data_IF_875925211040
#
_entry.id   IF_875925211040
#
_cell.length_a   1.000
_cell.length_b   1.000
_cell.length_c   1.000
_cell.angle_alpha   90.00
_cell.angle_beta   90.00
_cell.angle_gamma   90.00
#
_symmetry.space_group_name_H-M   'P 1'
#
loop_
_entity.id
_entity.type
_entity.pdbx_description
1 polymer ?
2 polymer ?
3 water ?
#
# COMPACT_ATOMS: atom_id res chain seq x y z
N UNK A 3 5.15 19.18 11.77
CA UNK A 3 3.77 19.43 11.37
C UNK A 3 2.82 18.43 12.04
N UNK A 4 2.88 17.18 11.59
CA UNK A 4 2.05 16.12 12.11
C UNK A 4 2.77 15.26 13.13
N UNK A 5 2.20 14.09 13.38
CA UNK A 5 2.79 13.12 14.34
C UNK A 5 3.97 12.46 13.66
N UNK A 6 5.12 12.45 14.32
CA UNK A 6 6.39 11.91 13.76
C UNK A 6 6.73 10.56 14.39
N UNK A 7 7.10 9.58 13.58
CA UNK A 7 7.47 8.26 14.13
C UNK A 7 8.85 7.89 13.62
N UNK A 8 9.66 7.29 14.49
CA UNK A 8 10.98 6.81 14.14
C UNK A 8 11.19 5.45 14.78
N UNK A 9 11.74 4.47 14.04
CA UNK A 9 12.09 4.62 12.62
C UNK A 9 10.87 4.47 11.71
N UNK A 10 11.07 4.48 10.40
CA UNK A 10 9.99 4.22 9.46
C UNK A 10 9.92 2.74 9.10
N UNK A 11 11.04 2.15 8.72
CA UNK A 11 11.17 0.72 8.51
C UNK A 11 12.19 0.17 9.49
N UNK A 12 11.98 -1.07 9.92
CA UNK A 12 12.98 -1.77 10.71
C UNK A 12 12.94 -3.25 10.38
N UNK A 13 14.10 -3.79 10.01
CA UNK A 13 14.28 -5.22 9.76
C UNK A 13 15.38 -5.71 10.70
N UNK A 14 15.03 -6.62 11.60
CA UNK A 14 15.92 -7.03 12.67
C UNK A 14 15.77 -8.51 12.94
N UNK A 15 16.77 -9.08 13.61
CA UNK A 15 16.78 -10.47 14.01
C UNK A 15 16.06 -10.66 15.34
N UNK A 16 15.51 -11.85 15.55
CA UNK A 16 14.76 -12.12 16.76
C UNK A 16 15.67 -12.14 17.98
N UNK A 17 15.13 -11.70 19.11
CA UNK A 17 15.88 -11.52 20.34
C UNK A 17 16.34 -10.10 20.56
N UNK A 18 16.47 -9.32 19.49
CA UNK A 18 16.89 -7.93 19.62
C UNK A 18 15.82 -7.10 20.31
N UNK A 19 16.26 -6.01 20.92
CA UNK A 19 15.34 -5.03 21.51
C UNK A 19 15.00 -3.98 20.47
N UNK A 20 13.70 -3.77 20.25
CA UNK A 20 13.20 -2.83 19.27
C UNK A 20 12.63 -1.62 20.01
N UNK A 21 13.12 -0.42 19.66
CA UNK A 21 12.66 0.82 20.26
C UNK A 21 11.95 1.64 19.19
N UNK A 22 10.64 1.83 19.38
CA UNK A 22 9.85 2.72 18.54
C UNK A 22 9.65 4.03 19.27
N UNK A 23 9.73 5.14 18.54
CA UNK A 23 9.63 6.47 19.13
C UNK A 23 8.59 7.29 18.39
N UNK A 24 7.84 8.08 19.15
CA UNK A 24 6.79 8.93 18.60
C UNK A 24 6.89 10.34 19.17
N UNK A 25 6.60 11.33 18.33
CA UNK A 25 6.49 12.72 18.76
C UNK A 25 5.11 13.23 18.42
N UNK A 26 4.28 13.53 19.41
CA UNK A 26 2.91 14.00 19.11
C UNK A 26 2.90 15.40 18.51
N UNK A 27 1.72 15.87 18.12
CA UNK A 27 1.59 17.21 17.58
C UNK A 27 1.75 18.23 18.71
N UNK A 28 2.44 19.33 18.41
CA UNK A 28 2.72 20.36 19.41
C UNK A 28 1.43 20.87 20.04
N UNK A 29 1.30 20.68 21.36
CA UNK A 29 0.12 21.07 22.09
C UNK A 29 -0.81 19.91 22.41
N UNK A 30 -0.66 18.78 21.73
CA UNK A 30 -1.49 17.62 22.00
C UNK A 30 -1.05 16.95 23.31
N UNK A 31 -2.01 16.37 24.01
CA UNK A 31 -1.77 15.87 25.36
C UNK A 31 -2.07 14.39 25.55
N UNK A 32 -2.80 13.75 24.65
CA UNK A 32 -3.02 12.31 24.70
C UNK A 32 -2.30 11.65 23.52
N UNK A 33 -1.71 10.49 23.78
CA UNK A 33 -0.92 9.78 22.78
C UNK A 33 -1.31 8.31 22.78
N UNK A 34 -1.58 7.77 21.60
CA UNK A 34 -2.07 6.40 21.45
C UNK A 34 -1.07 5.57 20.66
N UNK A 35 -0.91 4.31 21.06
CA UNK A 35 -0.05 3.36 20.36
C UNK A 35 -0.92 2.25 19.79
N UNK A 36 -0.92 2.10 18.46
CA UNK A 36 -1.70 1.09 17.78
C UNK A 36 -0.81 0.08 17.09
N UNK A 37 -1.42 -1.05 16.69
CA UNK A 37 -0.79 -2.08 15.89
C UNK A 37 -1.77 -2.52 14.82
N UNK A 38 -1.24 -2.84 13.64
CA UNK A 38 -2.03 -3.27 12.48
C UNK A 38 -1.45 -4.53 11.85
N UNK A 39 -2.33 -5.43 11.48
CA UNK A 39 -2.01 -6.69 10.78
C UNK A 39 -3.18 -6.96 9.83
N UNK A 40 -3.26 -8.14 9.26
CA UNK A 40 -4.49 -8.38 8.46
C UNK A 40 -5.51 -9.13 9.33
N UNK A 41 -5.03 -9.97 10.23
CA UNK A 41 -5.82 -10.87 11.09
C UNK A 41 -6.56 -10.17 12.23
N UNK A 42 -5.92 -9.22 12.90
CA UNK A 42 -6.52 -8.57 14.09
C UNK A 42 -6.94 -7.12 13.86
N UNK A 43 -6.52 -6.49 12.76
CA UNK A 43 -6.91 -5.13 12.49
C UNK A 43 -6.14 -4.10 13.32
N UNK A 44 -6.76 -2.95 13.49
CA UNK A 44 -6.19 -1.85 14.25
C UNK A 44 -6.38 -2.13 15.74
N UNK A 45 -5.28 -2.35 16.44
CA UNK A 45 -5.30 -2.83 17.82
C UNK A 45 -4.70 -1.77 18.73
N UNK A 46 -5.49 -1.29 19.69
CA UNK A 46 -4.96 -0.38 20.70
C UNK A 46 -4.04 -1.15 21.63
N UNK A 47 -2.84 -0.61 21.85
CA UNK A 47 -1.88 -1.18 22.78
C UNK A 47 -1.85 -0.44 24.11
N UNK A 48 -1.71 0.88 24.06
CA UNK A 48 -1.66 1.71 25.26
C UNK A 48 -1.89 3.14 24.82
N UNK A 49 -2.41 3.96 25.74
CA UNK A 49 -2.60 5.38 25.43
C UNK A 49 -2.43 6.20 26.69
N UNK A 50 -1.79 7.35 26.54
CA UNK A 50 -1.45 8.24 27.64
C UNK A 50 -2.31 9.49 27.61
N UNK A 51 -2.26 10.23 28.71
CA UNK A 51 -2.89 11.54 28.80
C UNK A 51 -2.13 12.33 29.86
N UNK A 52 -1.55 13.46 29.44
CA UNK A 52 -0.66 14.25 30.30
C UNK A 52 0.48 13.38 30.83
N UNK A 53 1.03 12.55 29.94
CA UNK A 53 2.18 11.69 30.22
C UNK A 53 1.88 10.57 31.23
N UNK A 54 0.63 10.33 31.51
CA UNK A 54 0.20 9.26 32.43
C UNK A 54 -0.55 8.22 31.62
N UNK A 55 -0.26 6.93 31.79
CA UNK A 55 -1.03 5.90 31.09
C UNK A 55 -2.46 5.83 31.61
N UNK A 56 -3.41 5.69 30.69
CA UNK A 56 -4.82 5.58 31.03
C UNK A 56 -5.32 4.15 30.84
N UNK A 57 -4.99 3.53 29.70
CA UNK A 57 -5.40 2.17 29.41
C UNK A 57 -4.23 1.45 28.77
N UNK A 58 -3.70 0.44 29.46
CA UNK A 58 -2.65 -0.42 28.92
C UNK A 58 -3.09 -1.88 28.86
N UNK A 59 -4.40 -2.14 28.87
CA UNK A 59 -4.90 -3.50 28.81
C UNK A 59 -4.54 -4.20 27.51
N UNK A 60 -4.32 -3.43 26.43
CA UNK A 60 -3.91 -3.99 25.17
C UNK A 60 -2.45 -4.40 25.08
N UNK A 61 -1.67 -4.12 26.12
CA UNK A 61 -0.26 -4.47 26.11
C UNK A 61 -0.09 -5.97 26.36
N UNK A 62 0.75 -6.66 25.59
CA UNK A 62 0.99 -8.08 25.84
C UNK A 62 1.65 -8.30 27.19
N UNK A 63 1.47 -9.52 27.71
CA UNK A 63 1.95 -9.84 29.06
C UNK A 63 3.45 -9.66 29.18
N UNK A 64 4.20 -9.97 28.12
CA UNK A 64 5.65 -9.87 28.15
C UNK A 64 6.17 -9.16 26.90
N UNK A 65 7.35 -8.57 27.04
CA UNK A 65 8.21 -8.04 25.98
C UNK A 65 7.76 -6.71 25.41
N UNK A 66 6.66 -6.11 25.88
CA UNK A 66 6.19 -4.83 25.37
C UNK A 66 6.09 -3.85 26.53
N UNK A 67 6.82 -2.74 26.43
CA UNK A 67 6.78 -1.68 27.44
C UNK A 67 6.78 -0.33 26.74
N UNK A 68 5.98 0.60 27.28
CA UNK A 68 5.86 1.94 26.72
C UNK A 68 5.90 2.97 27.84
N UNK A 69 6.45 4.14 27.53
CA UNK A 69 6.53 5.23 28.50
C UNK A 69 6.59 6.56 27.77
N UNK A 70 6.23 7.62 28.48
CA UNK A 70 6.20 8.98 27.95
C UNK A 70 6.98 9.86 28.90
N UNK A 71 8.30 10.05 28.67
CA UNK A 71 9.12 10.81 29.63
C UNK A 71 8.77 12.29 29.68
N UNK A 72 8.37 12.90 28.57
CA UNK A 72 7.90 14.29 28.58
C UNK A 72 6.72 14.40 27.63
N UNK A 73 6.20 15.62 27.49
CA UNK A 73 4.95 15.84 26.78
C UNK A 73 5.06 15.73 25.27
N UNK A 74 6.27 15.62 24.72
CA UNK A 74 6.47 15.58 23.27
C UNK A 74 7.36 14.41 22.85
N UNK A 75 7.34 13.32 23.60
CA UNK A 75 8.17 12.17 23.29
C UNK A 75 7.64 10.95 24.03
N UNK A 76 7.41 9.87 23.29
CA UNK A 76 7.02 8.60 23.88
C UNK A 76 7.77 7.49 23.17
N UNK A 77 7.99 6.38 23.89
CA UNK A 77 8.74 5.25 23.36
C UNK A 77 7.96 3.96 23.60
N UNK A 78 8.23 2.97 22.76
CA UNK A 78 7.58 1.66 22.86
C UNK A 78 8.62 0.60 22.56
N UNK A 79 9.03 -0.14 23.59
CA UNK A 79 10.15 -1.07 23.49
C UNK A 79 9.64 -2.51 23.41
N UNK A 80 10.17 -3.25 22.44
CA UNK A 80 9.90 -4.67 22.29
C UNK A 80 11.19 -5.42 22.64
N UNK A 81 11.18 -6.12 23.77
CA UNK A 81 12.38 -6.80 24.24
C UNK A 81 12.03 -8.06 25.02
N UNK A 82 12.50 -9.24 24.56
CA UNK A 82 13.15 -9.37 23.25
C UNK A 82 12.12 -9.56 22.15
N UNK A 83 12.48 -9.20 20.92
CA UNK A 83 11.55 -9.27 19.81
C UNK A 83 11.37 -10.71 19.33
N UNK A 84 10.28 -10.93 18.62
CA UNK A 84 9.93 -12.23 18.06
C UNK A 84 9.38 -12.02 16.67
N UNK A 85 9.42 -13.05 15.81
CA UNK A 85 8.84 -12.92 14.47
C UNK A 85 7.39 -12.48 14.47
N UNK A 86 6.57 -13.00 15.39
CA UNK A 86 5.16 -12.62 15.44
C UNK A 86 4.96 -11.16 15.83
N UNK A 87 6.01 -10.46 16.25
CA UNK A 87 5.90 -9.03 16.52
C UNK A 87 5.78 -8.20 15.24
N UNK A 88 6.05 -8.81 14.08
CA UNK A 88 6.11 -8.07 12.83
C UNK A 88 4.73 -7.51 12.49
N UNK A 89 4.65 -6.17 12.42
CA UNK A 89 3.41 -5.48 12.11
C UNK A 89 3.75 -4.03 11.78
N UNK A 90 2.73 -3.26 11.43
CA UNK A 90 2.85 -1.81 11.29
C UNK A 90 2.34 -1.18 12.57
N UNK A 91 3.19 -0.41 13.23
CA UNK A 91 2.87 0.20 14.52
C UNK A 91 2.62 1.68 14.33
N UNK A 92 1.45 2.15 14.76
CA UNK A 92 1.03 3.53 14.58
C UNK A 92 1.04 4.26 15.91
N UNK A 93 1.36 5.56 15.84
CA UNK A 93 1.21 6.45 16.97
C UNK A 93 0.24 7.57 16.59
N UNK A 94 -0.68 7.88 17.50
CA UNK A 94 -1.68 8.91 17.28
C UNK A 94 -1.70 9.85 18.47
N UNK A 95 -2.24 11.05 18.26
CA UNK A 95 -2.33 12.03 19.33
C UNK A 95 -3.57 12.89 19.14
N UNK A 96 -4.14 13.31 20.27
CA UNK A 96 -5.28 14.23 20.30
C UNK A 96 -4.96 15.37 21.26
N UNK A 97 -5.85 16.36 21.28
CA UNK A 97 -5.68 17.48 22.20
C UNK A 97 -5.70 17.02 23.65
N UNK A 98 -6.47 15.99 23.97
CA UNK A 98 -6.49 15.47 25.31
C UNK A 98 -7.44 16.15 26.27
N UNK A 99 -8.43 16.85 25.73
CA UNK A 99 -9.42 17.51 26.60
C UNK A 99 -10.70 16.68 26.63
N UNK A 100 -10.81 15.73 25.73
CA UNK A 100 -12.01 14.90 25.68
C UNK A 100 -11.66 13.56 25.05
N UNK A 101 -12.35 12.52 25.50
CA UNK A 101 -12.18 11.20 24.90
C UNK A 101 -12.61 11.18 23.45
N UNK A 102 -13.42 12.14 23.01
CA UNK A 102 -13.97 12.19 21.67
C UNK A 102 -13.14 13.03 20.71
N UNK A 103 -11.98 13.53 21.14
CA UNK A 103 -11.17 14.38 20.28
C UNK A 103 -10.64 13.58 19.09
N UNK A 104 -10.51 14.28 17.96
CA UNK A 104 -10.04 13.63 16.73
C UNK A 104 -8.59 13.19 16.88
N UNK A 105 -8.31 11.96 16.44
CA UNK A 105 -6.97 11.40 16.52
C UNK A 105 -6.22 11.62 15.20
N UNK A 106 -5.03 12.19 15.30
CA UNK A 106 -4.15 12.37 14.15
C UNK A 106 -3.11 11.27 14.14
N UNK A 107 -2.93 10.63 13.00
CA UNK A 107 -2.08 9.44 12.89
C UNK A 107 -0.75 9.79 12.25
N UNK A 108 0.33 9.29 12.85
CA UNK A 108 1.62 9.35 12.22
C UNK A 108 1.73 8.36 11.08
N UNK A 109 2.86 8.39 10.38
CA UNK A 109 3.02 7.52 9.20
C UNK A 109 3.14 6.05 9.54
N UNK A 110 3.54 5.71 10.76
CA UNK A 110 3.64 4.32 11.14
C UNK A 110 5.00 3.73 10.84
N UNK A 111 5.39 2.75 11.67
CA UNK A 111 6.64 2.03 11.50
C UNK A 111 6.34 0.60 11.10
N UNK A 112 6.91 0.16 9.98
CA UNK A 112 6.81 -1.23 9.55
C UNK A 112 7.98 -1.99 10.16
N UNK A 113 7.68 -2.86 11.11
CA UNK A 113 8.68 -3.65 11.83
C UNK A 113 8.61 -5.09 11.34
N UNK A 114 9.72 -5.58 10.81
CA UNK A 114 9.84 -6.99 10.42
C UNK A 114 10.93 -7.63 11.26
N UNK A 115 10.54 -8.51 12.17
CA UNK A 115 11.47 -9.28 12.98
C UNK A 115 11.63 -10.65 12.33
N UNK A 116 12.85 -10.96 11.88
CA UNK A 116 13.12 -12.20 11.19
C UNK A 116 13.67 -13.26 12.15
N UNK A 117 13.57 -14.52 11.73
CA UNK A 117 14.18 -15.60 12.50
C UNK A 117 15.70 -15.51 12.46
N UNK A 118 16.27 -15.33 11.27
CA UNK A 118 17.68 -15.02 11.11
C UNK A 118 17.86 -14.28 9.79
N UNK A 119 19.02 -13.65 9.63
CA UNK A 119 19.30 -12.78 8.51
C UNK A 119 19.94 -13.50 7.33
N UNK A 120 19.88 -14.83 7.30
CA UNK A 120 20.55 -15.58 6.24
C UNK A 120 19.84 -15.45 4.90
N UNK A 121 18.56 -15.07 4.90
CA UNK A 121 17.72 -15.04 3.71
C UNK A 121 17.48 -13.63 3.19
N UNK A 122 18.22 -12.64 3.68
CA UNK A 122 17.99 -11.26 3.28
C UNK A 122 18.75 -11.00 1.99
N UNK A 123 18.04 -10.52 0.97
CA UNK A 123 18.63 -10.17 -0.31
C UNK A 123 18.13 -8.80 -0.76
N UNK A 124 18.98 -7.99 -1.35
CA UNK A 124 18.52 -6.76 -1.99
C UNK A 124 17.88 -7.08 -3.33
N UNK A 125 17.08 -6.17 -3.89
CA UNK A 125 16.45 -6.45 -5.18
C UNK A 125 17.39 -6.21 -6.34
N UNK A 126 17.07 -6.88 -7.45
CA UNK A 126 17.69 -6.60 -8.75
C UNK A 126 16.66 -5.83 -9.58
N UNK A 127 17.09 -4.71 -10.16
CA UNK A 127 16.20 -3.80 -10.86
C UNK A 127 16.57 -3.78 -12.33
N UNK A 128 15.61 -4.14 -13.19
CA UNK A 128 15.75 -4.06 -14.63
C UNK A 128 14.60 -3.24 -15.20
N UNK A 129 14.92 -2.39 -16.16
CA UNK A 129 13.93 -1.58 -16.88
C UNK A 129 13.83 -2.12 -18.30
N UNK A 130 12.59 -2.28 -18.78
CA UNK A 130 12.33 -2.86 -20.08
C UNK A 130 11.75 -1.77 -20.98
N UNK A 131 12.38 -1.58 -22.14
CA UNK A 131 12.04 -0.45 -22.99
C UNK A 131 10.74 -0.69 -23.73
N UNK A 132 10.03 0.39 -24.10
CA UNK A 132 8.71 0.22 -24.74
C UNK A 132 8.77 -0.58 -26.02
N UNK A 133 7.81 -1.50 -26.16
CA UNK A 133 7.56 -2.16 -27.44
C UNK A 133 7.39 -1.14 -28.54
N UNK A 134 7.98 -1.42 -29.70
CA UNK A 134 7.71 -0.63 -30.89
C UNK A 134 6.37 -0.95 -31.50
N UNK A 135 5.83 -2.14 -31.23
CA UNK A 135 4.45 -2.42 -31.62
C UNK A 135 3.48 -1.54 -30.85
N UNK A 136 3.78 -1.26 -29.57
CA UNK A 136 2.92 -0.40 -28.77
C UNK A 136 3.01 1.04 -29.22
N UNK A 137 4.20 1.50 -29.59
CA UNK A 137 4.34 2.82 -30.18
C UNK A 137 3.59 2.89 -31.50
N UNK A 138 3.74 1.88 -32.34
CA UNK A 138 3.09 1.94 -33.65
C UNK A 138 1.57 1.94 -33.52
N UNK A 139 1.05 1.15 -32.58
CA UNK A 139 -0.39 0.85 -32.54
C UNK A 139 -1.19 1.87 -31.74
N UNK A 140 -0.61 2.48 -30.70
CA UNK A 140 -1.33 3.33 -29.78
C UNK A 140 -0.73 4.74 -29.66
N UNK A 141 0.43 4.99 -30.26
CA UNK A 141 1.16 6.25 -30.12
C UNK A 141 1.52 6.55 -28.67
N UNK A 142 1.57 5.52 -27.83
CA UNK A 142 2.05 5.63 -26.45
C UNK A 142 3.18 4.65 -26.25
N UNK A 143 3.93 4.85 -25.16
CA UNK A 143 5.10 4.03 -24.85
C UNK A 143 5.06 3.66 -23.38
N UNK A 144 4.98 2.37 -23.10
CA UNK A 144 4.93 1.85 -21.73
C UNK A 144 6.31 1.33 -21.34
N UNK A 145 6.86 1.88 -20.28
CA UNK A 145 8.06 1.31 -19.64
C UNK A 145 7.64 0.36 -18.53
N UNK A 146 8.42 -0.70 -18.36
CA UNK A 146 8.17 -1.69 -17.32
C UNK A 146 9.42 -1.85 -16.48
N UNK A 147 9.25 -1.90 -15.16
CA UNK A 147 10.33 -2.09 -14.22
C UNK A 147 10.08 -3.35 -13.41
N UNK A 148 11.15 -4.13 -13.19
CA UNK A 148 11.07 -5.39 -12.46
C UNK A 148 12.07 -5.35 -11.31
N UNK A 149 11.55 -5.30 -10.08
CA UNK A 149 12.35 -5.47 -8.87
C UNK A 149 12.16 -6.90 -8.40
N UNK A 150 13.21 -7.72 -8.52
CA UNK A 150 13.08 -9.16 -8.33
C UNK A 150 14.08 -9.65 -7.28
N UNK A 151 13.68 -10.70 -6.56
CA UNK A 151 14.59 -11.44 -5.71
C UNK A 151 14.94 -10.79 -4.39
N UNK A 152 14.06 -9.96 -3.84
CA UNK A 152 14.33 -9.29 -2.58
C UNK A 152 13.59 -9.96 -1.43
N UNK A 153 14.17 -9.86 -0.24
CA UNK A 153 13.59 -10.35 1.01
C UNK A 153 14.19 -9.57 2.17
N UNK A 154 13.36 -9.10 3.12
CA UNK A 154 11.90 -9.24 3.12
C UNK A 154 11.21 -8.22 2.22
N UNK A 155 9.91 -8.01 2.43
CA UNK A 155 9.13 -7.10 1.59
C UNK A 155 9.15 -5.70 2.18
N UNK A 156 10.33 -5.10 2.14
CA UNK A 156 10.53 -3.71 2.56
C UNK A 156 11.13 -2.94 1.39
N UNK A 157 10.32 -2.71 0.35
CA UNK A 157 10.78 -2.03 -0.85
C UNK A 157 9.85 -0.86 -1.14
N UNK A 158 10.43 0.20 -1.69
CA UNK A 158 9.69 1.37 -2.18
C UNK A 158 10.17 1.65 -3.60
N UNK A 159 9.27 1.47 -4.57
CA UNK A 159 9.58 1.69 -5.97
C UNK A 159 9.16 3.10 -6.37
N UNK A 160 9.96 3.73 -7.22
CA UNK A 160 9.65 5.08 -7.69
C UNK A 160 10.30 5.30 -9.05
N UNK A 161 9.60 6.06 -9.90
CA UNK A 161 10.10 6.45 -11.20
C UNK A 161 10.61 7.89 -11.15
N UNK A 162 11.76 8.13 -11.76
CA UNK A 162 12.37 9.45 -11.79
C UNK A 162 12.65 9.82 -13.24
N UNK A 163 11.84 10.72 -13.79
CA UNK A 163 11.97 11.17 -15.17
C UNK A 163 12.68 12.51 -15.16
N UNK A 164 13.86 12.56 -15.79
CA UNK A 164 14.68 13.77 -15.87
C UNK A 164 15.02 14.30 -14.48
N UNK A 165 15.57 13.42 -13.65
CA UNK A 165 16.04 13.79 -12.33
C UNK A 165 14.97 14.08 -11.30
N UNK A 166 13.71 14.23 -11.72
CA UNK A 166 12.63 14.58 -10.80
C UNK A 166 11.62 13.43 -10.74
N UNK A 167 11.07 13.22 -9.55
CA UNK A 167 10.17 12.10 -9.31
C UNK A 167 8.80 12.37 -9.91
N UNK A 168 8.23 11.35 -10.57
CA UNK A 168 6.93 11.47 -11.21
C UNK A 168 5.96 10.51 -10.53
N UNK A 169 4.67 10.84 -10.64
CA UNK A 169 3.62 10.02 -10.04
C UNK A 169 2.54 9.70 -11.06
N UNK A 170 2.38 10.58 -12.06
CA UNK A 170 1.36 10.37 -13.08
C UNK A 170 1.81 9.30 -14.07
N UNK A 171 0.83 8.55 -14.58
CA UNK A 171 1.12 7.51 -15.55
C UNK A 171 1.91 6.34 -14.99
N UNK A 172 1.90 6.15 -13.68
CA UNK A 172 2.69 5.11 -13.03
C UNK A 172 1.76 4.23 -12.21
N UNK A 173 1.80 2.93 -12.48
CA UNK A 173 1.07 1.95 -11.68
C UNK A 173 2.05 0.86 -11.29
N UNK A 174 2.27 0.69 -9.99
CA UNK A 174 3.12 -0.35 -9.45
C UNK A 174 2.24 -1.31 -8.65
N UNK A 175 2.63 -2.57 -8.64
CA UNK A 175 1.82 -3.62 -8.03
C UNK A 175 1.54 -3.29 -6.56
N UNK A 176 0.29 -3.33 -6.11
CA UNK A 176 0.01 -3.11 -4.68
C UNK A 176 0.64 -4.18 -3.80
N UNK A 177 0.74 -5.41 -4.28
CA UNK A 177 1.35 -6.50 -3.52
C UNK A 177 2.34 -7.26 -4.41
N UNK A 178 3.46 -7.67 -3.85
CA UNK A 178 4.47 -8.39 -4.64
C UNK A 178 4.09 -9.86 -4.85
N UNK A 179 4.91 -10.55 -5.63
CA UNK A 179 4.73 -11.96 -5.93
C UNK A 179 5.84 -12.77 -5.27
N UNK A 180 5.49 -13.99 -4.86
CA UNK A 180 6.46 -14.94 -4.34
C UNK A 180 7.08 -15.71 -5.50
N UNK A 181 8.40 -15.61 -5.65
CA UNK A 181 9.08 -16.38 -6.69
C UNK A 181 8.89 -17.87 -6.47
N UNK A 182 9.05 -18.32 -5.23
CA UNK A 182 8.68 -19.68 -4.84
C UNK A 182 7.36 -19.59 -4.07
N UNK A 183 6.21 -19.81 -4.71
CA UNK A 183 4.92 -19.62 -4.02
C UNK A 183 4.66 -20.61 -2.89
N UNK A 184 5.62 -21.48 -2.55
CA UNK A 184 5.45 -22.45 -1.49
C UNK A 184 6.65 -22.43 -0.55
N UNK A 185 7.01 -21.24 -0.06
CA UNK A 185 8.13 -21.09 0.86
C UNK A 185 7.88 -19.88 1.74
N UNK A 186 8.08 -20.05 3.06
CA UNK A 186 8.04 -18.92 3.97
C UNK A 186 9.24 -18.02 3.78
N UNK A 187 10.37 -18.58 3.33
CA UNK A 187 11.58 -17.83 3.05
C UNK A 187 11.55 -17.10 1.72
N UNK A 188 10.51 -17.34 0.90
CA UNK A 188 10.57 -17.03 -0.52
C UNK A 188 10.84 -15.54 -0.77
N UNK A 189 11.80 -15.27 -1.65
CA UNK A 189 12.08 -13.91 -2.09
C UNK A 189 10.96 -13.42 -2.99
N UNK A 190 10.86 -12.10 -3.11
CA UNK A 190 9.72 -11.46 -3.76
C UNK A 190 10.11 -10.83 -5.10
N UNK A 191 9.09 -10.59 -5.92
CA UNK A 191 9.23 -9.83 -7.16
C UNK A 191 8.14 -8.77 -7.19
N UNK A 192 8.43 -7.68 -7.91
CA UNK A 192 7.50 -6.55 -7.97
C UNK A 192 7.67 -5.87 -9.32
N UNK A 193 6.54 -5.52 -9.95
CA UNK A 193 6.54 -4.90 -11.26
C UNK A 193 5.92 -3.51 -11.20
N UNK A 194 6.36 -2.64 -12.11
CA UNK A 194 5.85 -1.29 -12.26
C UNK A 194 5.70 -0.97 -13.74
N UNK A 195 4.90 0.06 -14.00
CA UNK A 195 4.68 0.55 -15.35
C UNK A 195 4.73 2.07 -15.36
N UNK A 196 5.41 2.63 -16.35
CA UNK A 196 5.40 4.07 -16.62
C UNK A 196 5.08 4.26 -18.09
N UNK A 197 3.87 4.72 -18.38
CA UNK A 197 3.42 4.93 -19.75
C UNK A 197 3.47 6.41 -20.09
N UNK A 198 4.23 6.75 -21.11
CA UNK A 198 4.28 8.10 -21.64
C UNK A 198 3.93 8.04 -23.12
N UNK A 199 3.77 9.23 -23.72
CA UNK A 199 3.44 9.30 -25.13
C UNK A 199 4.63 8.89 -25.98
N UNK A 200 4.34 8.40 -27.19
CA UNK A 200 5.40 8.06 -28.13
C UNK A 200 6.35 9.22 -28.36
N UNK A 201 5.81 10.45 -28.33
CA UNK A 201 6.64 11.63 -28.52
C UNK A 201 7.68 11.77 -27.40
N UNK A 202 7.28 11.46 -26.17
CA UNK A 202 8.19 11.67 -25.04
C UNK A 202 9.27 10.60 -24.97
N UNK A 203 8.94 9.35 -25.29
CA UNK A 203 9.95 8.29 -25.24
C UNK A 203 10.95 8.43 -26.38
N UNK A 204 10.50 8.86 -27.54
CA UNK A 204 11.37 8.95 -28.71
C UNK A 204 12.31 10.15 -28.67
N UNK A 205 12.26 10.97 -27.62
CA UNK A 205 13.22 12.05 -27.44
C UNK A 205 14.42 11.49 -26.68
N UNK A 206 15.59 11.38 -27.30
CA UNK A 206 16.75 10.80 -26.60
C UNK A 206 17.34 11.72 -25.54
N UNK A 207 16.70 12.86 -25.30
CA UNK A 207 17.11 13.77 -24.24
C UNK A 207 16.27 13.60 -22.98
N UNK A 208 15.38 12.62 -22.95
CA UNK A 208 14.62 12.28 -21.76
C UNK A 208 15.27 11.10 -21.05
N UNK A 209 15.37 11.19 -19.73
CA UNK A 209 16.04 10.20 -18.91
C UNK A 209 15.02 9.53 -18.00
N UNK A 210 14.97 8.20 -18.03
CA UNK A 210 14.05 7.41 -17.22
C UNK A 210 14.85 6.57 -16.24
N UNK A 211 14.44 6.58 -14.97
CA UNK A 211 15.11 5.79 -13.95
C UNK A 211 14.07 5.17 -13.04
N UNK A 212 14.16 3.84 -12.86
CA UNK A 212 13.35 3.13 -11.88
C UNK A 212 14.18 2.94 -10.61
N UNK A 213 13.70 3.50 -9.51
CA UNK A 213 14.43 3.52 -8.25
C UNK A 213 13.68 2.67 -7.23
N UNK A 214 14.39 1.75 -6.59
CA UNK A 214 13.82 0.85 -5.61
C UNK A 214 14.60 0.99 -4.31
N UNK A 215 13.98 1.59 -3.30
CA UNK A 215 14.57 1.70 -1.98
C UNK A 215 14.32 0.41 -1.20
N UNK A 216 15.39 -0.29 -0.85
CA UNK A 216 15.31 -1.53 -0.09
C UNK A 216 15.73 -1.28 1.36
N UNK A 217 15.04 -1.94 2.30
CA UNK A 217 15.34 -1.83 3.71
C UNK A 217 15.78 -3.20 4.23
N UNK A 218 17.03 -3.30 4.65
CA UNK A 218 17.56 -4.55 5.15
C UNK A 218 18.39 -4.38 6.40
N UNK A 219 19.63 -4.88 6.38
CA UNK A 219 20.48 -4.85 7.55
C UNK A 219 21.06 -3.46 7.78
N UNK A 220 21.54 -3.24 9.00
CA UNK A 220 22.11 -1.96 9.40
C UNK A 220 23.62 -2.11 9.64
N UNK A 221 24.23 -1.06 10.18
CA UNK A 221 25.66 -1.09 10.47
C UNK A 221 25.97 -2.09 11.58
N UNK A 222 25.14 -2.13 12.63
CA UNK A 222 25.42 -2.99 13.77
C UNK A 222 25.38 -4.46 13.40
N UNK A 223 24.55 -4.82 12.41
CA UNK A 223 24.41 -6.22 12.01
C UNK A 223 25.73 -6.74 11.44
N UNK A 224 25.81 -8.07 11.31
CA UNK A 224 27.04 -8.73 10.95
C UNK A 224 26.80 -9.69 9.79
N UNK A 225 27.89 -10.10 9.15
CA UNK A 225 27.81 -10.91 7.94
C UNK A 225 28.88 -11.99 7.95
N UNK A 226 28.45 -13.24 7.84
CA UNK A 226 29.37 -14.38 7.72
C UNK A 226 29.10 -15.14 6.43
N UNK A 227 29.07 -14.42 5.30
CA UNK A 227 28.83 -15.02 4.00
C UNK A 227 29.61 -14.23 2.97
N UNK A 228 30.14 -14.92 1.95
CA UNK A 228 30.89 -14.24 0.89
C UNK A 228 29.97 -13.86 -0.27
N UNK A 229 28.88 -13.17 0.08
CA UNK A 229 28.12 -12.36 -0.85
C UNK A 229 27.92 -11.00 -0.20
N UNK A 230 27.59 -10.01 -1.02
CA UNK A 230 27.47 -8.64 -0.52
C UNK A 230 26.43 -8.57 0.59
N UNK A 231 26.81 -7.93 1.70
CA UNK A 231 25.91 -7.83 2.84
C UNK A 231 24.67 -7.03 2.44
N UNK A 232 23.47 -7.55 2.69
CA UNK A 232 22.24 -6.85 2.25
C UNK A 232 21.84 -5.72 3.19
N UNK A 233 22.60 -4.63 3.11
CA UNK A 233 22.31 -3.44 3.91
C UNK A 233 21.16 -2.68 3.27
N UNK A 234 20.63 -1.68 3.97
CA UNK A 234 19.68 -0.76 3.37
C UNK A 234 20.36 0.00 2.23
N UNK A 235 19.72 0.02 1.07
CA UNK A 235 20.35 0.59 -0.12
C UNK A 235 19.26 0.99 -1.12
N UNK A 236 19.70 1.56 -2.23
CA UNK A 236 18.83 1.93 -3.34
C UNK A 236 19.41 1.31 -4.61
N UNK A 237 18.67 0.38 -5.21
CA UNK A 237 19.08 -0.26 -6.44
C UNK A 237 18.29 0.37 -7.59
N UNK A 238 19.01 0.85 -8.60
CA UNK A 238 18.40 1.59 -9.69
C UNK A 238 18.65 0.91 -11.03
N UNK A 239 17.73 1.13 -11.96
CA UNK A 239 17.91 0.82 -13.37
C UNK A 239 17.38 2.00 -14.17
N UNK A 240 17.99 2.25 -15.32
CA UNK A 240 17.65 3.44 -16.07
C UNK A 240 17.72 3.16 -17.56
N UNK A 241 17.10 4.06 -18.33
CA UNK A 241 17.08 3.97 -19.78
C UNK A 241 17.03 5.38 -20.36
N UNK A 242 17.61 5.54 -21.54
CA UNK A 242 17.58 6.80 -22.27
C UNK A 242 16.58 6.72 -23.41
N UNK A 243 16.13 7.89 -23.86
CA UNK A 243 15.19 7.94 -24.96
C UNK A 243 15.79 7.39 -26.24
N UNK A 244 14.91 6.85 -27.09
CA UNK A 244 15.35 6.22 -28.34
C UNK A 244 14.38 6.63 -29.44
N UNK A 245 14.87 7.42 -30.40
CA UNK A 245 14.03 7.82 -31.53
C UNK A 245 13.71 6.63 -32.41
N UNK A 246 14.66 5.73 -32.60
CA UNK A 246 14.44 4.52 -33.39
C UNK A 246 15.03 3.30 -32.70
N UNK B 2 -18.88 -3.30 25.81
CA UNK B 2 -19.92 -3.36 24.81
C UNK B 2 -19.74 -2.28 23.74
N UNK B 3 -18.50 -2.08 23.33
CA UNK B 3 -18.14 -1.07 22.32
C UNK B 3 -17.57 -1.80 21.11
N UNK B 4 -18.43 -2.05 20.12
CA UNK B 4 -18.07 -2.82 18.94
C UNK B 4 -18.26 -1.99 17.68
N UNK B 5 -17.52 -2.36 16.63
CA UNK B 5 -17.66 -1.78 15.29
C UNK B 5 -17.55 -2.92 14.29
N UNK B 6 -18.60 -3.13 13.50
CA UNK B 6 -18.67 -4.24 12.56
C UNK B 6 -18.79 -3.71 11.14
N UNK B 7 -17.79 -3.99 10.31
CA UNK B 7 -17.84 -3.74 8.87
C UNK B 7 -17.83 -5.11 8.20
N UNK B 8 -19.02 -5.60 7.84
CA UNK B 8 -19.18 -7.00 7.46
C UNK B 8 -18.63 -7.28 6.06
N UNK B 9 -18.95 -6.42 5.09
CA UNK B 9 -18.38 -6.55 3.76
C UNK B 9 -16.92 -6.13 3.82
N UNK B 10 -15.97 -7.06 3.64
CA UNK B 10 -14.56 -6.70 3.74
C UNK B 10 -13.97 -6.15 2.45
N UNK B 11 -14.59 -6.42 1.31
CA UNK B 11 -14.14 -5.91 0.03
C UNK B 11 -15.32 -5.38 -0.76
N UNK B 12 -15.13 -4.23 -1.40
CA UNK B 12 -16.18 -3.61 -2.19
C UNK B 12 -15.59 -3.08 -3.49
N UNK B 13 -16.40 -3.13 -4.54
CA UNK B 13 -16.05 -2.57 -5.84
C UNK B 13 -17.07 -1.50 -6.22
N UNK B 14 -16.62 -0.56 -7.05
CA UNK B 14 -17.50 0.48 -7.57
C UNK B 14 -17.00 0.87 -8.95
N UNK B 15 -17.95 1.07 -9.87
CA UNK B 15 -17.60 1.62 -11.17
C UNK B 15 -17.27 3.09 -11.03
N UNK B 16 -16.24 3.52 -11.75
CA UNK B 16 -15.85 4.93 -11.72
C UNK B 16 -17.03 5.82 -12.08
N UNK B 17 -17.22 6.86 -11.28
CA UNK B 17 -18.29 7.87 -11.37
C UNK B 17 -19.63 7.36 -10.83
N UNK B 18 -19.73 6.10 -10.40
CA UNK B 18 -20.95 5.60 -9.79
C UNK B 18 -20.82 5.60 -8.27
N UNK B 19 -21.94 5.35 -7.60
CA UNK B 19 -22.05 5.52 -6.16
C UNK B 19 -21.96 4.19 -5.43
N UNK B 20 -21.18 4.17 -4.35
CA UNK B 20 -21.06 3.01 -3.47
C UNK B 20 -21.35 3.45 -2.04
N UNK B 21 -21.99 2.57 -1.28
CA UNK B 21 -22.25 2.80 0.14
C UNK B 21 -21.48 1.75 0.94
N UNK B 22 -20.68 2.21 1.90
CA UNK B 22 -19.89 1.32 2.76
C UNK B 22 -20.59 1.20 4.10
N UNK B 23 -20.90 -0.02 4.50
CA UNK B 23 -21.75 -0.27 5.65
C UNK B 23 -20.96 -0.24 6.95
N UNK B 24 -21.66 0.09 8.03
CA UNK B 24 -21.10 0.05 9.38
C UNK B 24 -22.24 -0.02 10.38
N UNK B 25 -22.15 -0.97 11.31
CA UNK B 25 -23.04 -1.04 12.46
C UNK B 25 -22.20 -1.05 13.72
N UNK B 26 -22.75 -0.48 14.79
CA UNK B 26 -22.02 -0.36 16.04
C UNK B 26 -22.91 -0.71 17.22
N UNK B 27 -22.27 -1.08 18.32
CA UNK B 27 -22.91 -1.19 19.62
C UNK B 27 -22.11 -0.37 20.62
N UNK B 28 -22.83 0.33 21.50
CA UNK B 28 -22.19 1.19 22.48
C UNK B 28 -22.89 1.03 23.82
N UNK B 29 -22.29 1.60 24.85
CA UNK B 29 -22.92 1.69 26.15
C UNK B 29 -23.22 3.14 26.52
N UNK B 30 -22.21 4.01 26.53
CA UNK B 30 -22.44 5.41 26.86
C UNK B 30 -23.27 6.09 25.79
N UNK B 31 -24.26 6.88 26.22
CA UNK B 31 -25.14 7.53 25.26
C UNK B 31 -24.50 8.75 24.61
N UNK B 32 -23.26 9.08 24.97
CA UNK B 32 -22.53 10.21 24.40
C UNK B 32 -21.29 9.66 23.72
N UNK B 33 -21.38 9.44 22.42
CA UNK B 33 -20.29 8.86 21.65
C UNK B 33 -20.10 9.64 20.35
N UNK B 34 -18.99 9.37 19.68
CA UNK B 34 -18.69 9.92 18.37
C UNK B 34 -18.49 8.77 17.39
N UNK B 35 -18.71 9.05 16.12
CA UNK B 35 -18.51 8.07 15.06
C UNK B 35 -17.61 8.66 13.98
N UNK B 36 -16.76 7.81 13.41
CA UNK B 36 -15.72 8.27 12.51
C UNK B 36 -15.65 7.37 11.28
N UNK B 37 -15.09 7.92 10.21
CA UNK B 37 -14.66 7.17 9.04
C UNK B 37 -13.24 7.60 8.70
N UNK B 38 -12.34 6.62 8.61
CA UNK B 38 -10.94 6.88 8.30
C UNK B 38 -10.60 6.23 6.97
N UNK B 39 -9.87 6.97 6.13
CA UNK B 39 -9.36 6.45 4.88
C UNK B 39 -7.89 6.07 5.06
N UNK B 40 -7.52 4.91 4.50
CA UNK B 40 -6.14 4.46 4.51
C UNK B 40 -5.72 4.08 3.10
N UNK B 41 -5.04 4.98 2.39
CA UNK B 41 -4.48 4.62 1.08
C UNK B 41 -3.35 3.61 1.24
N UNK B 42 -2.81 3.09 0.13
CA UNK B 42 -1.68 2.15 0.24
C UNK B 42 -0.49 2.71 1.00
N UNK B 43 -0.38 4.03 1.14
CA UNK B 43 0.68 4.62 1.95
C UNK B 43 0.61 4.21 3.41
N UNK B 44 -0.50 3.60 3.85
CA UNK B 44 -0.82 3.22 5.22
C UNK B 44 -1.14 4.42 6.09
N UNK B 45 -1.21 5.62 5.53
CA UNK B 45 -1.56 6.80 6.31
C UNK B 45 -3.05 6.79 6.63
N UNK B 46 -3.39 7.17 7.85
CA UNK B 46 -4.78 7.28 8.27
C UNK B 46 -5.27 8.73 8.21
N UNK B 47 -6.25 9.01 7.36
CA UNK B 47 -6.86 10.34 7.12
C UNK B 47 -8.31 10.24 7.52
N UNK B 48 -8.78 11.16 8.34
CA UNK B 48 -10.21 11.17 8.72
C UNK B 48 -11.04 11.69 7.54
N UNK B 49 -12.03 10.91 7.15
CA UNK B 49 -12.98 11.28 6.10
C UNK B 49 -14.12 12.11 6.66
N UNK B 50 -14.81 11.60 7.68
CA UNK B 50 -16.02 12.21 8.20
C UNK B 50 -16.09 11.92 9.69
N UNK B 51 -16.90 12.72 10.40
CA UNK B 51 -17.00 12.60 11.84
C UNK B 51 -18.37 13.10 12.28
N UNK B 52 -19.09 12.26 13.02
CA UNK B 52 -20.44 12.54 13.46
C UNK B 52 -20.54 12.49 14.97
N UNK B 53 -21.48 13.27 15.51
CA UNK B 53 -21.76 13.30 16.94
C UNK B 53 -23.08 12.60 17.23
N UNK B 54 -23.15 11.93 18.38
CA UNK B 54 -24.27 11.02 18.65
C UNK B 54 -25.60 11.74 18.62
N UNK B 55 -25.83 12.67 19.56
CA UNK B 55 -27.14 13.31 19.65
C UNK B 55 -27.26 14.54 18.74
N UNK B 56 -26.80 14.44 17.50
CA UNK B 56 -27.02 15.47 16.49
C UNK B 56 -27.73 14.85 15.29
N UNK B 57 -28.16 15.72 14.38
CA UNK B 57 -29.12 15.34 13.36
C UNK B 57 -28.49 14.42 12.31
N UNK B 58 -29.35 13.95 11.40
CA UNK B 58 -28.93 13.31 10.17
C UNK B 58 -28.80 14.39 9.10
N UNK B 59 -27.57 14.62 8.62
CA UNK B 59 -27.26 15.82 7.87
C UNK B 59 -28.08 15.92 6.59
N UNK B 60 -28.41 17.15 6.22
CA UNK B 60 -28.99 17.45 4.91
C UNK B 60 -27.90 18.03 4.01
N UNK B 61 -26.96 17.15 3.65
CA UNK B 61 -25.70 17.54 3.02
C UNK B 61 -25.56 16.83 1.68
N UNK B 62 -25.21 17.60 0.65
CA UNK B 62 -24.97 17.03 -0.68
C UNK B 62 -23.48 17.06 -1.01
N UNK B 63 -22.64 16.64 -0.08
CA UNK B 63 -21.22 16.49 -0.33
C UNK B 63 -20.93 15.11 -0.91
N UNK B 64 -19.76 15.00 -1.56
CA UNK B 64 -19.42 13.74 -2.23
C UNK B 64 -19.27 12.60 -1.24
N UNK B 65 -18.81 12.88 -0.02
CA UNK B 65 -18.70 11.88 1.03
C UNK B 65 -19.74 12.22 2.09
N UNK B 66 -20.80 11.42 2.13
CA UNK B 66 -21.93 11.67 3.01
C UNK B 66 -22.16 10.49 3.95
N UNK B 67 -22.95 10.73 4.98
CA UNK B 67 -23.20 9.77 6.06
C UNK B 67 -24.69 9.51 6.17
N UNK B 68 -25.04 8.27 6.49
CA UNK B 68 -26.41 7.89 6.82
C UNK B 68 -26.41 7.40 8.27
N UNK B 69 -26.90 8.25 9.18
CA UNK B 69 -26.82 8.01 10.62
C UNK B 69 -28.17 7.53 11.13
N UNK B 70 -28.28 6.24 11.40
CA UNK B 70 -29.46 5.64 12.02
C UNK B 70 -29.10 5.31 13.47
N UNK B 71 -29.34 6.27 14.37
CA UNK B 71 -29.04 6.03 15.78
C UNK B 71 -29.94 4.97 16.38
N UNK B 72 -31.20 4.90 15.96
CA UNK B 72 -32.09 3.87 16.47
C UNK B 72 -31.70 2.49 15.95
N UNK B 73 -31.23 2.42 14.71
CA UNK B 73 -30.72 1.18 14.14
C UNK B 73 -29.23 0.99 14.38
N UNK B 74 -28.58 1.99 15.00
CA UNK B 74 -27.15 1.93 15.30
C UNK B 74 -26.32 1.59 14.05
N UNK B 75 -26.72 2.16 12.93
CA UNK B 75 -26.02 2.02 11.67
C UNK B 75 -25.40 3.35 11.27
N UNK B 76 -24.35 3.30 10.47
CA UNK B 76 -23.53 4.47 10.17
C UNK B 76 -22.90 4.28 8.78
N UNK B 77 -23.72 4.41 7.74
CA UNK B 77 -23.24 4.20 6.38
C UNK B 77 -22.30 5.32 5.96
N UNK B 78 -21.45 5.00 5.00
CA UNK B 78 -20.61 5.98 4.31
C UNK B 78 -20.91 5.89 2.83
N UNK B 79 -21.46 6.96 2.27
CA UNK B 79 -21.79 7.01 0.85
C UNK B 79 -20.73 7.81 0.11
N UNK B 80 -20.28 7.29 -1.03
CA UNK B 80 -19.31 7.96 -1.88
C UNK B 80 -19.95 8.11 -3.25
N UNK B 81 -20.26 9.33 -3.63
CA UNK B 81 -20.82 9.62 -4.94
C UNK B 81 -19.70 9.90 -5.94
N UNK B 82 -20.01 9.72 -7.22
CA UNK B 82 -19.11 10.02 -8.33
C UNK B 82 -17.70 9.54 -8.03
N UNK B 83 -17.59 8.22 -7.89
CA UNK B 83 -16.35 7.64 -7.38
C UNK B 83 -15.20 7.88 -8.35
N UNK B 84 -14.01 8.08 -7.78
CA UNK B 84 -12.79 8.31 -8.53
C UNK B 84 -11.77 7.24 -8.15
N UNK B 85 -10.72 7.12 -8.97
CA UNK B 85 -9.68 6.12 -8.70
C UNK B 85 -8.85 6.47 -7.49
N UNK B 86 -8.81 7.75 -7.10
CA UNK B 86 -8.17 8.15 -5.85
C UNK B 86 -8.92 7.70 -4.61
N UNK B 87 -10.19 7.32 -4.75
CA UNK B 87 -10.96 6.82 -3.62
C UNK B 87 -10.62 5.38 -3.27
N UNK B 88 -9.99 4.64 -4.19
CA UNK B 88 -9.62 3.25 -3.93
C UNK B 88 -8.65 3.16 -2.76
N UNK B 89 -9.13 2.66 -1.63
CA UNK B 89 -8.33 2.56 -0.41
C UNK B 89 -9.08 1.66 0.56
N UNK B 90 -8.53 1.53 1.77
CA UNK B 90 -9.19 0.83 2.85
C UNK B 90 -9.90 1.84 3.74
N UNK B 91 -11.12 1.50 4.16
CA UNK B 91 -11.97 2.40 4.92
C UNK B 91 -12.32 1.76 6.25
N UNK B 92 -12.07 2.49 7.35
CA UNK B 92 -12.31 2.00 8.69
C UNK B 92 -13.39 2.84 9.37
N UNK B 93 -14.40 2.17 9.89
CA UNK B 93 -15.42 2.79 10.73
C UNK B 93 -15.01 2.65 12.19
N UNK B 94 -15.18 3.72 12.97
CA UNK B 94 -14.62 3.75 14.31
C UNK B 94 -15.59 4.36 15.30
N UNK B 95 -15.55 3.86 16.53
CA UNK B 95 -16.37 4.32 17.63
C UNK B 95 -15.54 5.11 18.64
N UNK B 96 -16.21 5.93 19.44
CA UNK B 96 -15.55 6.75 20.45
C UNK B 96 -16.42 6.76 21.70
N UNK B 97 -16.12 5.85 22.63
CA UNK B 97 -16.84 5.71 23.91
C UNK B 97 -15.92 5.55 25.10
N UNK B 98 -16.04 4.47 25.84
CA UNK B 98 -15.18 4.19 27.03
C UNK B 98 -13.73 4.18 26.53
N UNK B 99 -13.50 3.55 25.38
CA UNK B 99 -12.21 3.61 24.69
C UNK B 99 -12.26 4.70 23.64
N UNK B 100 -11.26 5.60 23.60
CA UNK B 100 -11.35 6.77 22.71
C UNK B 100 -11.57 6.43 21.25
N UNK B 101 -11.02 5.32 20.75
CA UNK B 101 -11.20 4.94 19.36
C UNK B 101 -11.17 3.42 19.25
N UNK B 102 -12.28 2.83 18.81
CA UNK B 102 -12.37 1.41 18.52
C UNK B 102 -12.65 1.26 17.03
N UNK B 103 -11.78 0.55 16.33
CA UNK B 103 -11.85 0.42 14.88
C UNK B 103 -12.56 -0.87 14.47
N UNK B 104 -13.28 -0.78 13.35
CA UNK B 104 -13.72 -1.97 12.65
C UNK B 104 -12.58 -2.58 11.86
N UNK B 105 -12.84 -3.72 11.26
CA UNK B 105 -11.79 -4.49 10.60
C UNK B 105 -11.56 -4.07 9.15
N UNK B 106 -12.27 -3.08 8.65
CA UNK B 106 -11.92 -2.44 7.39
C UNK B 106 -12.73 -2.95 6.21
N UNK B 107 -12.63 -2.19 5.13
CA UNK B 107 -13.32 -2.50 3.87
C UNK B 107 -12.46 -1.99 2.72
N UNK B 108 -11.92 -2.90 1.92
CA UNK B 108 -11.11 -2.50 0.77
C UNK B 108 -12.04 -2.15 -0.39
N UNK B 109 -12.10 -0.87 -0.72
CA UNK B 109 -12.89 -0.38 -1.83
C UNK B 109 -12.01 -0.23 -3.06
N UNK B 110 -12.39 -0.89 -4.14
CA UNK B 110 -11.68 -0.80 -5.42
C UNK B 110 -12.58 -0.08 -6.43
N UNK B 111 -12.01 0.89 -7.13
CA UNK B 111 -12.76 1.70 -8.10
C UNK B 111 -12.36 1.25 -9.49
N UNK B 112 -13.32 0.69 -10.22
CA UNK B 112 -13.10 0.13 -11.55
C UNK B 112 -13.05 1.26 -12.57
N UNK B 113 -11.97 1.39 -13.34
CA UNK B 113 -11.90 2.47 -14.33
C UNK B 113 -12.75 2.16 -15.54
N UNK B 114 -13.45 3.18 -16.04
CA UNK B 114 -14.25 3.05 -17.25
C UNK B 114 -13.33 3.18 -18.46
N UNK B 115 -13.03 2.06 -19.11
CA UNK B 115 -12.23 2.04 -20.34
C UNK B 115 -13.19 2.02 -21.52
N UNK B 116 -13.27 3.15 -22.23
CA UNK B 116 -14.18 3.26 -23.36
C UNK B 116 -13.49 3.05 -24.70
N UNK B 117 -12.17 3.03 -24.75
CA UNK B 117 -11.41 2.71 -25.97
C UNK B 117 -10.48 1.54 -25.69
N UNK B 118 -11.01 0.34 -25.53
CA UNK B 118 -10.16 -0.81 -25.22
C UNK B 118 -9.43 -1.29 -26.47
N UNK B 119 -8.11 -1.44 -26.34
CA UNK B 119 -7.26 -1.96 -27.41
C UNK B 119 -6.44 -3.11 -26.87
N UNK B 120 -7.08 -4.26 -26.59
CA UNK B 120 -6.38 -5.37 -25.95
C UNK B 120 -5.19 -5.82 -26.79
N UNK B 121 -4.02 -5.90 -26.14
CA UNK B 121 -2.80 -6.25 -26.83
C UNK B 121 -1.82 -6.88 -25.85
N UNK B 122 -1.03 -7.82 -26.36
CA UNK B 122 0.08 -8.42 -25.62
C UNK B 122 1.36 -8.02 -26.34
N UNK B 123 2.18 -7.22 -25.68
CA UNK B 123 3.42 -6.72 -26.25
C UNK B 123 4.61 -7.40 -25.62
N UNK B 124 5.74 -7.34 -26.32
CA UNK B 124 7.01 -7.85 -25.82
C UNK B 124 7.98 -6.67 -25.67
N UNK B 125 8.49 -6.49 -24.45
CA UNK B 125 9.52 -5.51 -24.16
C UNK B 125 10.83 -6.24 -23.87
N UNK B 126 11.94 -5.51 -23.99
CA UNK B 126 13.24 -6.12 -23.79
C UNK B 126 14.14 -5.18 -22.99
N UNK B 127 15.07 -5.79 -22.27
CA UNK B 127 15.80 -5.13 -21.20
C UNK B 127 16.74 -4.05 -21.75
N UNK B 128 16.79 -2.91 -21.05
CA UNK B 128 17.63 -1.81 -21.49
C UNK B 128 19.10 -2.22 -21.57
N UNK B 129 19.59 -2.89 -20.54
CA UNK B 129 20.98 -3.33 -20.51
C UNK B 129 21.19 -4.75 -21.04
N UNK B 130 20.11 -5.48 -21.31
CA UNK B 130 20.22 -6.84 -21.83
C UNK B 130 19.52 -7.00 -23.17
N UNK B 131 18.22 -6.72 -23.25
CA UNK B 131 17.40 -7.06 -24.41
C UNK B 131 17.48 -8.54 -24.73
N UNK B 132 17.83 -9.35 -23.72
CA UNK B 132 17.74 -10.81 -23.81
C UNK B 132 16.90 -11.41 -22.70
N UNK B 133 16.71 -10.71 -21.59
CA UNK B 133 15.70 -11.05 -20.59
C UNK B 133 14.45 -10.26 -20.92
N UNK B 134 13.33 -10.95 -21.12
CA UNK B 134 12.15 -10.36 -21.73
C UNK B 134 10.99 -10.31 -20.74
N UNK B 135 10.03 -9.42 -21.04
CA UNK B 135 8.77 -9.32 -20.33
C UNK B 135 7.66 -9.18 -21.36
N UNK B 136 6.47 -9.64 -20.99
CA UNK B 136 5.29 -9.55 -21.84
C UNK B 136 4.26 -8.66 -21.14
N UNK B 137 3.75 -7.66 -21.86
CA UNK B 137 2.85 -6.65 -21.30
C UNK B 137 1.47 -6.82 -21.92
N UNK B 138 0.51 -7.29 -21.13
CA UNK B 138 -0.90 -7.28 -21.47
C UNK B 138 -1.47 -5.94 -21.05
N UNK B 139 -2.02 -5.19 -22.00
CA UNK B 139 -2.40 -3.82 -21.71
C UNK B 139 -3.63 -3.42 -22.53
N UNK B 140 -4.29 -2.35 -22.05
CA UNK B 140 -5.40 -1.69 -22.74
C UNK B 140 -6.62 -2.59 -22.91
N UNK B 141 -6.76 -3.61 -22.08
CA UNK B 141 -7.96 -4.45 -22.10
C UNK B 141 -9.06 -3.80 -21.28
N UNK B 142 -10.28 -4.28 -21.47
CA UNK B 142 -11.41 -3.76 -20.72
C UNK B 142 -11.29 -4.14 -19.25
N UNK B 143 -11.98 -3.37 -18.40
CA UNK B 143 -11.85 -3.51 -16.96
C UNK B 143 -12.53 -4.75 -16.40
N UNK B 144 -13.30 -5.48 -17.21
CA UNK B 144 -13.94 -6.71 -16.78
C UNK B 144 -13.10 -7.95 -17.08
N UNK B 145 -11.89 -7.77 -17.58
CA UNK B 145 -11.04 -8.90 -17.97
C UNK B 145 -10.38 -9.49 -16.73
N UNK B 146 -10.58 -10.79 -16.51
CA UNK B 146 -9.96 -11.50 -15.40
C UNK B 146 -8.62 -12.06 -15.88
N UNK B 147 -7.54 -11.35 -15.56
CA UNK B 147 -6.20 -11.88 -15.72
C UNK B 147 -5.83 -12.61 -14.44
N UNK B 148 -5.50 -13.90 -14.56
CA UNK B 148 -5.28 -14.75 -13.41
C UNK B 148 -3.80 -15.14 -13.30
N UNK B 149 -3.44 -15.65 -12.13
CA UNK B 149 -2.06 -15.97 -11.82
C UNK B 149 -1.55 -17.13 -12.68
N UNK B 150 -0.26 -17.42 -12.53
CA UNK B 150 0.42 -18.40 -13.35
C UNK B 150 0.18 -19.82 -12.83
N UNK B 151 0.51 -20.79 -13.67
CA UNK B 151 0.47 -22.21 -13.31
C UNK B 151 1.86 -22.84 -13.28
N UNK B 152 2.76 -22.43 -14.17
CA UNK B 152 4.13 -22.91 -14.12
C UNK B 152 4.85 -22.32 -12.91
N UNK B 153 5.78 -23.10 -12.36
CA UNK B 153 6.56 -22.64 -11.22
C UNK B 153 7.59 -21.60 -11.60
N UNK B 154 7.90 -21.46 -12.89
CA UNK B 154 8.97 -20.57 -13.35
C UNK B 154 8.45 -19.43 -14.22
N UNK B 155 7.13 -19.25 -14.30
CA UNK B 155 6.54 -18.12 -15.00
C UNK B 155 5.75 -17.30 -13.98
N UNK B 156 5.93 -15.99 -14.03
CA UNK B 156 5.34 -15.08 -13.04
C UNK B 156 4.40 -14.12 -13.73
N UNK B 157 3.19 -13.97 -13.17
CA UNK B 157 2.15 -13.13 -13.74
C UNK B 157 1.66 -12.18 -12.65
N UNK B 158 1.82 -10.89 -12.87
CA UNK B 158 1.28 -9.89 -11.95
C UNK B 158 -0.17 -9.60 -12.30
N UNK B 159 -0.94 -9.16 -11.30
CA UNK B 159 -2.32 -8.79 -11.54
C UNK B 159 -2.39 -7.47 -12.30
N UNK B 160 -3.59 -7.12 -12.75
CA UNK B 160 -3.77 -5.92 -13.55
C UNK B 160 -3.59 -4.66 -12.69
N UNK B 161 -3.15 -3.59 -13.34
CA UNK B 161 -2.82 -2.32 -12.72
C UNK B 161 -3.28 -1.19 -13.61
N UNK B 162 -4.10 -0.29 -13.07
CA UNK B 162 -4.66 0.82 -13.83
C UNK B 162 -3.82 2.07 -13.58
N UNK B 163 -3.34 2.68 -14.65
CA UNK B 163 -2.57 3.92 -14.57
C UNK B 163 -3.38 5.07 -15.17
N UNK B 164 -3.15 6.26 -14.64
CA UNK B 164 -3.87 7.47 -15.03
C UNK B 164 -2.85 8.46 -15.56
N UNK B 165 -2.76 8.56 -16.89
CA UNK B 165 -1.82 9.48 -17.52
C UNK B 165 -2.10 10.94 -17.20
N UNK B 166 -3.25 11.24 -16.59
CA UNK B 166 -3.56 12.57 -16.06
C UNK B 166 -3.79 13.56 -17.19
N UNK B 167 -3.60 13.12 -18.43
CA UNK B 167 -3.86 13.91 -19.63
C UNK B 167 -4.77 13.14 -20.57
N UNK B 168 -5.63 13.87 -21.26
CA UNK B 168 -6.64 13.33 -22.16
C UNK B 168 -7.64 12.43 -21.44
N UNK B 169 -7.69 12.50 -20.11
CA UNK B 169 -8.51 11.63 -19.28
C UNK B 169 -8.24 10.16 -19.59
N UNK B 170 -7.01 9.84 -19.99
CA UNK B 170 -6.67 8.50 -20.42
C UNK B 170 -6.43 7.59 -19.22
N UNK B 171 -6.93 6.36 -19.32
CA UNK B 171 -6.65 5.32 -18.36
C UNK B 171 -6.40 4.02 -19.12
N UNK B 172 -5.63 3.13 -18.52
CA UNK B 172 -5.33 1.84 -19.14
C UNK B 172 -5.02 0.81 -18.08
N UNK B 173 -5.52 -0.40 -18.28
CA UNK B 173 -5.18 -1.54 -17.44
C UNK B 173 -3.93 -2.22 -17.96
N UNK B 174 -3.18 -2.87 -17.07
CA UNK B 174 -1.88 -3.41 -17.44
C UNK B 174 -1.52 -4.57 -16.52
N UNK B 175 -1.05 -5.66 -17.12
CA UNK B 175 -0.56 -6.81 -16.38
C UNK B 175 0.75 -7.28 -17.01
N UNK B 176 1.69 -7.68 -16.16
CA UNK B 176 3.04 -8.04 -16.61
C UNK B 176 3.27 -9.52 -16.39
N UNK B 177 4.04 -10.13 -17.31
CA UNK B 177 4.42 -11.52 -17.22
C UNK B 177 5.84 -11.69 -17.74
N UNK B 178 6.62 -12.52 -17.03
CA UNK B 178 8.01 -12.77 -17.41
C UNK B 178 8.42 -14.15 -16.92
N UNK B 179 9.43 -14.70 -17.58
CA UNK B 179 9.96 -16.02 -17.23
C UNK B 179 11.24 -16.32 -17.99
N UNK B 180 12.32 -16.62 -17.26
CA UNK B 180 13.59 -17.00 -17.89
C UNK B 180 13.54 -18.48 -18.20
N UNK B 181 13.12 -18.81 -19.42
CA UNK B 181 13.03 -20.19 -19.87
C UNK B 181 13.04 -20.27 -21.40
N UNK B 184 9.21 -19.81 -22.93
CA UNK B 184 8.19 -18.81 -22.64
C UNK B 184 8.10 -17.78 -23.77
N UNK B 185 6.88 -17.56 -24.26
CA UNK B 185 6.63 -16.60 -25.33
C UNK B 185 5.39 -15.79 -24.99
N UNK B 186 5.33 -14.58 -25.55
CA UNK B 186 4.24 -13.66 -25.21
C UNK B 186 2.91 -14.13 -25.75
N UNK B 187 2.89 -14.75 -26.93
CA UNK B 187 1.65 -15.23 -27.52
C UNK B 187 0.99 -16.34 -26.70
N UNK B 188 1.70 -16.89 -25.71
CA UNK B 188 1.20 -17.97 -24.87
C UNK B 188 1.19 -17.61 -23.39
N UNK B 189 1.47 -16.35 -23.05
CA UNK B 189 1.66 -15.99 -21.65
C UNK B 189 0.33 -15.96 -20.89
N UNK B 190 -0.67 -15.29 -21.44
CA UNK B 190 -1.93 -15.07 -20.75
C UNK B 190 -3.06 -15.97 -21.25
N UNK B 191 -2.72 -17.14 -21.79
CA UNK B 191 -3.75 -17.99 -22.39
C UNK B 191 -4.55 -18.77 -21.35
N UNK B 192 -4.16 -18.73 -20.08
CA UNK B 192 -4.97 -19.27 -18.98
C UNK B 192 -5.93 -18.24 -18.44
N UNK B 193 -5.75 -16.97 -18.77
CA UNK B 193 -6.74 -15.94 -18.54
C UNK B 193 -7.60 -15.78 -19.78
N UNK B 194 -8.89 -15.50 -19.60
CA UNK B 194 -9.77 -15.40 -20.75
C UNK B 194 -9.46 -14.08 -21.47
N UNK B 195 -8.89 -14.20 -22.67
CA UNK B 195 -8.38 -13.05 -23.41
C UNK B 195 -9.50 -12.49 -24.28
N UNK B 196 -9.60 -11.17 -24.45
CA UNK B 196 -10.58 -10.63 -25.39
C UNK B 196 -10.35 -11.18 -26.79
N UNK B 197 -11.44 -11.31 -27.56
CA UNK B 197 -11.36 -11.94 -28.87
C UNK B 197 -10.47 -11.14 -29.83
N UNK B 198 -10.49 -9.82 -29.74
CA UNK B 198 -9.78 -8.95 -30.66
C UNK B 198 -8.39 -8.56 -30.18
N UNK B 199 -7.80 -9.35 -29.28
CA UNK B 199 -6.51 -8.99 -28.70
C UNK B 199 -5.43 -8.98 -29.76
N UNK B 200 -4.54 -7.99 -29.66
CA UNK B 200 -3.58 -7.65 -30.72
C UNK B 200 -2.25 -8.34 -30.44
N UNK B 201 -1.86 -9.26 -31.31
CA UNK B 201 -0.59 -9.97 -31.24
C UNK B 201 0.24 -9.60 -32.47
N UNK B 202 1.10 -8.58 -32.37
CA UNK B 202 1.90 -8.09 -33.51
C UNK B 202 2.82 -9.17 -34.10
#
# INVERSE_FOLDING_TARGET
>A
MDAGVIQSPRHEVTEMGQEVTLRCKPISGHNSLFWYRQTMMRGLELLIYFNNNVPIDDSGMPEDRFSAKMPNASFSTLKIQPSEPRDSAVYFCASTWGRASTDTQYFGPGTRLTVLEDLKNVFPPEVAVFEPSEAEISHTQKATLVCLATGFYPDHVELSWWVNGKEVHSGVCTDPQPLKEQPALNDSRYALSSRLRVSATFWQNPRNHFRCQVQFYGLSENDEWTQDRAKPVTQIVSAEAWGRAD
>B
MAQTVTQSQPEMSVQEAETVTLSCTYDTSESDYYLFWYKQPPSRQMILVIRQEAYKQQNATENRFSVNFQKAAKSFSLKISDSQLGDAAMYFCASSGNTPLVFGKGTRLSVIPNIQNPDPAVYQLRDSKSSDKSVCLFTDFDSQTNVSQSKDSDVYITDKCVLDMRSMDFKSNSAVAWSNKSDFACANAFNNSIIPEDTFFPSPESS
#
